data_IF_916059609912
#
_entry.id   IF_916059609912
#
_cell.length_a   1.000
_cell.length_b   1.000
_cell.length_c   1.000
_cell.angle_alpha   90.00
_cell.angle_beta   90.00
_cell.angle_gamma   90.00
#
_symmetry.space_group_name_H-M   'P 1'
#
loop_
_entity.id
_entity.type
_entity.pdbx_description
1 polymer ?
#
# COMPACT_ATOMS: atom_id res chain seq x y z
N UNK A 1 -21.93 -19.30 -37.73
CA UNK A 1 -22.51 -17.94 -36.92
C UNK A 1 -21.74 -18.61 -35.61
N UNK A 2 -20.66 -18.03 -35.97
CA UNK A 2 -20.43 -16.55 -35.32
C UNK A 2 -20.69 -15.93 -34.10
N UNK A 3 -19.77 -15.52 -33.13
CA UNK A 3 -18.65 -15.39 -32.85
C UNK A 3 -18.17 -15.33 -31.58
N UNK A 4 -17.54 -16.18 -30.82
CA UNK A 4 -17.48 -15.63 -29.27
C UNK A 4 -15.50 -15.01 -29.31
N UNK A 5 -16.10 -13.57 -29.45
CA UNK A 5 -14.47 -12.31 -29.77
C UNK A 5 -13.54 -12.86 -27.98
N UNK A 6 -12.34 -13.96 -28.35
CA UNK A 6 -12.26 -14.13 -26.44
C UNK A 6 -11.12 -12.91 -27.01
N UNK A 7 -11.00 -11.34 -26.67
CA UNK A 7 -9.92 -10.46 -27.36
C UNK A 7 -9.31 -10.46 -25.61
N UNK A 8 -8.63 -11.44 -24.52
CA UNK A 8 -8.05 -11.35 -23.62
C UNK A 8 -6.40 -11.05 -24.23
N UNK A 9 -6.18 -10.51 -24.07
CA UNK A 9 -4.88 -9.59 -24.73
C UNK A 9 -3.53 -10.17 -24.06
N UNK A 10 -3.35 -11.12 -24.75
CA UNK A 10 -2.04 -11.95 -24.73
C UNK A 10 -1.32 -11.63 -24.93
N UNK A 11 -0.45 -10.72 -24.04
CA UNK A 11 1.03 -10.09 -24.31
C UNK A 11 2.32 -11.90 -23.78
N UNK A 12 2.83 -11.62 -25.12
CA UNK A 12 4.29 -12.36 -25.10
C UNK A 12 5.34 -12.19 -24.07
N UNK A 13 5.36 -12.74 -23.12
CA UNK A 13 6.79 -12.42 -22.22
C UNK A 13 7.65 -13.20 -21.79
N UNK A 14 9.09 -13.09 -21.85
CA UNK A 14 9.86 -14.59 -21.57
C UNK A 14 9.41 -15.03 -20.46
N UNK A 15 10.19 -16.46 -21.09
CA UNK A 15 9.83 -17.90 -19.99
C UNK A 15 9.73 -17.99 -18.38
N UNK A 16 10.46 -16.75 -17.89
CA UNK A 16 10.34 -17.12 -16.32
C UNK A 16 9.28 -16.22 -15.35
N UNK A 17 8.34 -15.64 -16.35
CA UNK A 17 7.56 -14.68 -15.39
C UNK A 17 5.68 -15.07 -15.95
N UNK A 18 5.41 -15.68 -14.64
CA UNK A 18 3.74 -15.51 -14.56
C UNK A 18 2.77 -14.60 -14.24
N UNK A 19 2.31 -14.41 -15.12
CA UNK A 19 1.06 -12.75 -14.68
C UNK A 19 0.04 -13.39 -14.45
N UNK A 20 -0.58 -13.46 -13.46
CA UNK A 20 -1.80 -13.94 -13.10
C UNK A 20 -2.28 -12.66 -12.93
N UNK A 21 -3.63 -12.46 -13.61
CA UNK A 21 -4.71 -11.58 -13.94
C UNK A 21 -6.21 -12.22 -13.53
N UNK A 22 -6.76 -12.57 -12.08
CA UNK A 22 -7.74 -12.55 -11.97
C UNK A 22 -8.62 -11.11 -12.04
N UNK A 23 -9.94 -11.17 -12.41
CA UNK A 23 -11.07 -9.96 -12.54
C UNK A 23 -10.63 -9.29 -11.59
N UNK A 24 -10.44 -9.46 -10.80
CA UNK A 24 -10.33 -8.58 -8.89
C UNK A 24 -8.83 -7.76 -8.84
N UNK A 25 -7.95 -7.55 -9.92
CA UNK A 25 -7.12 -6.36 -9.49
C UNK A 25 -5.43 -6.71 -8.89
N UNK A 26 -5.47 -8.04 -9.04
CA UNK A 26 -4.47 -8.50 -8.41
C UNK A 26 -3.14 -8.66 -9.49
N UNK A 27 -2.34 -7.94 -9.30
CA UNK A 27 -1.39 -7.89 -10.47
C UNK A 27 0.16 -8.13 -10.17
N UNK A 28 0.66 -9.66 -10.06
CA UNK A 28 1.77 -9.51 -9.43
C UNK A 28 2.95 -10.52 -10.54
N UNK A 29 3.80 -10.36 -10.42
CA UNK A 29 5.20 -10.97 -10.66
C UNK A 29 6.05 -11.85 -10.24
N UNK A 30 5.67 -13.03 -10.36
CA UNK A 30 7.13 -14.24 -9.22
C UNK A 30 7.64 -14.79 -10.21
N UNK A 31 8.96 -15.26 -9.32
CA UNK A 31 9.96 -15.91 -9.87
C UNK A 31 9.09 -17.18 -10.29
N UNK A 32 9.48 -18.18 -11.15
CA UNK A 32 9.30 -19.27 -11.45
C UNK A 32 9.66 -20.53 -10.89
N UNK A 33 10.93 -20.50 -10.23
CA UNK A 33 11.84 -21.27 -9.73
C UNK A 33 11.68 -21.54 -7.97
N UNK A 34 11.34 -20.05 -7.64
CA UNK A 34 11.47 -19.82 -6.03
C UNK A 34 9.86 -19.28 -5.50
N UNK A 35 8.77 -18.78 -7.09
CA UNK A 35 7.69 -18.40 -5.99
C UNK A 35 7.66 -17.44 -5.46
N UNK A 36 8.83 -16.73 -5.44
CA UNK A 36 8.86 -15.59 -4.42
C UNK A 36 8.11 -13.70 -5.44
N UNK A 37 7.34 -13.49 -4.59
CA UNK A 37 6.76 -11.99 -5.20
C UNK A 37 8.10 -11.27 -5.75
N UNK A 38 8.38 -10.68 -6.96
CA UNK A 38 9.06 -9.47 -7.57
C UNK A 38 8.78 -8.33 -7.76
N UNK A 39 7.65 -8.87 -8.47
CA UNK A 39 6.80 -7.29 -8.13
C UNK A 39 5.48 -7.10 -8.52
N UNK A 40 4.29 -5.85 -8.31
CA UNK A 40 3.11 -5.81 -8.53
C UNK A 40 2.05 -5.22 -6.95
N UNK A 41 0.90 -5.87 -7.01
CA UNK A 41 0.50 -5.05 -6.23
C UNK A 41 -0.62 -6.73 -5.50
N UNK A 42 -0.25 -6.67 -4.28
CA UNK A 42 -1.16 -7.59 -3.49
C UNK A 42 -2.49 -6.64 -2.78
N UNK A 43 -3.43 -7.53 -3.07
CA UNK A 43 -4.97 -7.16 -2.42
C UNK A 43 -5.53 -8.69 -1.54
N UNK A 44 -5.39 -8.12 0.18
CA UNK A 44 -6.21 -8.39 0.36
C UNK A 44 -7.76 -8.02 1.17
N UNK A 45 -8.99 -9.12 1.34
CA UNK A 45 -9.60 -8.92 1.12
C UNK A 45 -10.91 -9.28 2.57
N UNK A 46 -11.75 -8.46 2.71
CA UNK A 46 -12.44 -8.85 4.36
C UNK A 46 -13.40 -10.11 3.64
N UNK A 47 -14.11 -10.64 4.74
CA UNK A 47 -15.10 -11.64 4.26
C UNK A 47 -16.14 -11.19 3.55
N UNK A 48 -16.86 -9.75 3.42
CA UNK A 48 -17.76 -9.06 2.81
C UNK A 48 -17.33 -9.10 0.95
N UNK A 49 -15.90 -9.01 0.71
CA UNK A 49 -15.63 -8.73 -0.77
C UNK A 49 -14.67 -7.46 -0.94
N UNK A 50 -15.29 -6.70 0.50
CA UNK A 50 -14.09 -5.37 0.43
C UNK A 50 -12.60 -5.47 0.40
N UNK A 51 -11.80 -4.45 -0.04
CA UNK A 51 -10.48 -4.40 0.12
C UNK A 51 -10.20 -4.24 1.38
N UNK A 52 -9.25 -4.74 2.22
CA UNK A 52 -8.56 -4.70 3.41
C UNK A 52 -7.41 -4.38 3.48
N UNK A 53 -6.19 -4.63 2.44
CA UNK A 53 -5.04 -4.57 2.95
C UNK A 53 -4.43 -4.43 0.99
N UNK A 54 -4.05 -3.88 0.57
CA UNK A 54 -3.50 -3.40 -0.72
C UNK A 54 -2.07 -2.99 -0.55
N UNK A 55 -1.08 -3.17 -0.98
CA UNK A 55 0.27 -2.96 -0.74
C UNK A 55 1.06 -3.42 -2.07
N UNK A 56 1.88 -2.41 -2.57
CA UNK A 56 2.75 -3.23 -3.81
C UNK A 56 4.41 -3.05 -3.82
N UNK A 57 4.82 -3.78 -4.22
CA UNK A 57 6.40 -4.50 -4.39
C UNK A 57 6.96 -4.15 -5.52
N UNK A 58 8.23 -3.92 -5.76
CA UNK A 58 9.01 -4.46 -6.10
C UNK A 58 10.32 -4.16 -5.70
N UNK A 59 10.77 -5.35 -6.31
CA UNK A 59 11.99 -6.04 -6.31
C UNK A 59 12.52 -7.10 -5.03
N UNK A 60 10.92 -7.86 -4.95
CA UNK A 60 10.65 -8.76 -3.86
C UNK A 60 10.48 -7.41 -2.47
N UNK A 61 10.57 -6.31 -2.64
CA UNK A 61 10.41 -5.48 -1.59
C UNK A 61 9.19 -4.59 -1.67
N UNK A 62 8.74 -4.12 -0.28
CA UNK A 62 7.52 -2.87 0.08
C UNK A 62 7.67 -2.01 -1.15
N UNK A 63 7.17 -1.50 -1.73
CA UNK A 63 7.52 -0.06 -2.60
C UNK A 63 6.13 0.81 -3.26
N UNK A 64 6.65 1.95 -2.95
CA UNK A 64 5.37 2.90 -3.39
C UNK A 64 3.94 2.73 -2.22
N UNK A 65 2.88 2.68 -2.36
CA UNK A 65 1.63 3.09 -1.08
C UNK A 65 1.11 1.07 -1.05
N UNK A 66 1.09 1.44 0.36
CA UNK A 66 0.38 0.00 1.18
C UNK A 66 -0.48 1.08 2.05
N UNK A 67 -2.00 0.66 1.87
CA UNK A 67 -3.24 1.32 2.29
C UNK A 67 -4.12 0.54 3.18
N UNK A 68 -4.50 -0.03 4.14
CA UNK A 68 -5.64 -0.51 4.98
C UNK A 68 -6.66 0.08 5.09
N UNK A 69 -8.06 -0.52 4.82
CA UNK A 69 -8.81 -0.13 5.20
C UNK A 69 -9.49 -0.98 5.73
N UNK A 70 -10.91 0.14 6.63
CA UNK A 70 -12.08 -0.83 7.13
C UNK A 70 -13.08 -1.78 6.83
N UNK A 71 -13.59 -2.53 7.30
CA UNK A 71 -14.66 -3.56 6.75
C UNK A 71 -15.57 -2.57 5.91
N UNK A 72 -15.66 -1.78 5.60
CA UNK A 72 -16.91 -1.18 5.04
C UNK A 72 -16.70 -0.33 4.12
N UNK A 73 -14.84 -0.61 3.38
CA UNK A 73 -14.36 0.02 2.43
C UNK A 73 -13.48 1.37 2.66
N UNK A 74 -13.85 1.69 3.69
CA UNK A 74 -12.92 3.50 3.88
C UNK A 74 -11.52 3.37 4.60
N UNK A 75 -10.85 3.96 3.81
CA UNK A 75 -9.36 4.17 4.28
C UNK A 75 -8.88 4.78 5.75
N UNK A 76 -7.95 3.70 6.16
CA UNK A 76 -7.91 3.75 7.45
C UNK A 76 -6.43 4.48 7.87
N UNK A 77 -5.48 4.02 6.88
CA UNK A 77 -3.94 3.85 7.07
C UNK A 77 -3.36 3.57 5.18
N UNK A 78 -2.66 5.05 5.19
CA UNK A 78 -1.59 4.74 3.89
C UNK A 78 -0.27 5.10 4.35
N UNK A 79 0.95 4.32 3.98
CA UNK A 79 1.88 4.08 4.14
C UNK A 79 2.55 4.07 2.90
N UNK A 80 3.54 5.36 2.59
CA UNK A 80 3.99 5.06 1.44
C UNK A 80 5.89 4.48 1.80
N UNK A 81 5.95 3.67 0.61
CA UNK A 81 7.41 2.52 1.05
C UNK A 81 8.57 3.05 -0.25
N UNK A 82 9.43 2.69 0.14
CA UNK A 82 10.83 3.04 -0.97
C UNK A 82 11.98 1.97 -0.42
N UNK A 83 12.14 1.60 -1.49
CA UNK A 83 13.41 -0.05 -0.93
C UNK A 83 12.92 -0.59 0.19
N UNK A 84 11.68 -1.03 0.60
CA UNK A 84 11.54 -1.97 1.81
C UNK A 84 11.05 -1.44 3.21
N UNK A 85 11.48 0.12 2.73
CA UNK A 85 11.61 1.21 3.86
C UNK A 85 10.52 2.55 3.98
N UNK A 86 10.06 2.66 4.86
CA UNK A 86 8.51 3.39 5.12
C UNK A 86 9.35 4.81 4.31
N UNK A 87 8.77 5.49 3.58
CA UNK A 87 9.40 6.92 3.40
C UNK A 87 8.21 7.90 2.76
N UNK A 88 8.28 9.25 3.08
CA UNK A 88 7.64 10.12 2.91
C UNK A 88 6.46 9.90 4.49
N UNK A 89 5.46 10.58 4.28
CA UNK A 89 3.88 10.73 4.87
C UNK A 89 3.37 9.39 5.16
N UNK A 90 3.39 9.21 6.43
CA UNK A 90 2.51 8.10 6.77
C UNK A 90 1.02 9.20 7.24
N UNK A 91 -0.14 8.36 7.01
CA UNK A 91 -1.29 9.29 7.34
C UNK A 91 -2.07 8.19 7.82
N UNK A 92 -2.94 8.25 9.41
CA UNK A 92 -4.28 7.25 9.25
C UNK A 92 -5.33 8.38 9.82
N UNK A 93 -6.30 7.90 9.51
CA UNK A 93 -7.76 8.50 8.90
C UNK A 93 -8.77 7.73 10.34
N UNK A 94 -9.32 8.71 10.71
CA UNK A 94 -11.01 8.38 11.52
C UNK A 94 -11.91 7.85 10.39
N UNK A 95 -12.87 6.75 11.24
CA UNK A 95 -13.43 6.70 10.07
C UNK A 95 -14.77 8.03 9.71
N UNK A 96 -14.35 8.90 9.97
CA UNK A 96 -14.91 10.35 8.99
C UNK A 96 -14.34 10.77 8.24
N UNK A 97 -12.74 9.51 7.57
CA UNK A 97 -12.01 10.39 6.82
C UNK A 97 -11.36 11.25 7.10
N UNK A 98 -11.67 12.04 8.91
CA UNK A 98 -10.46 12.89 9.03
C UNK A 98 -9.16 12.75 8.91
N UNK A 99 -8.01 13.45 8.97
CA UNK A 99 -6.65 12.58 9.49
C UNK A 99 -6.80 12.60 10.77
N UNK A 100 -6.01 11.31 11.65
CA UNK A 100 -6.18 11.03 13.07
C UNK A 100 -4.35 11.60 13.24
N UNK A 101 -3.65 11.19 12.24
CA UNK A 101 -2.16 11.14 12.66
C UNK A 101 -1.65 11.50 11.42
N UNK A 102 -0.64 12.29 11.88
CA UNK A 102 0.18 11.80 10.17
C UNK A 102 1.79 11.74 10.34
N UNK A 103 2.87 11.04 9.97
CA UNK A 103 4.52 11.05 10.28
C UNK A 103 5.08 11.22 9.04
N UNK A 104 6.12 11.81 9.68
CA UNK A 104 7.23 11.76 7.99
C UNK A 104 7.79 10.63 8.35
N UNK A 105 8.19 10.00 7.23
CA UNK A 105 9.18 8.94 7.35
C UNK A 105 10.35 9.33 6.54
N UNK A 106 12.09 9.47 6.67
CA UNK A 106 12.88 9.18 5.81
C UNK A 106 13.87 7.80 5.80
N UNK A 107 13.86 6.96 4.80
CA UNK A 107 14.56 5.90 5.12
C UNK A 107 14.51 4.58 6.74
N UNK A 108 13.40 4.60 6.34
CA UNK A 108 12.56 3.99 7.23
C UNK A 108 12.28 4.40 8.84
N UNK A 109 13.29 5.58 9.51
CA UNK A 109 12.94 6.30 10.54
C UNK A 109 11.89 7.37 10.10
N UNK A 110 11.59 8.04 11.55
CA UNK A 110 10.90 9.43 12.25
C UNK A 110 11.94 10.47 11.85
N UNK A 111 11.32 11.32 10.23
CA UNK A 111 12.39 12.36 10.46
C UNK A 111 11.38 13.57 9.62
N UNK A 112 11.28 14.11 10.03
CA UNK A 112 10.00 15.82 10.26
C UNK A 112 9.04 15.71 11.24
N UNK A 113 8.06 15.73 11.19
CA UNK A 113 7.05 16.12 12.12
C UNK A 113 5.75 14.93 12.31
N UNK A 114 5.71 14.85 13.20
CA UNK A 114 4.55 14.02 13.68
C UNK A 114 3.57 14.70 14.55
N UNK A 115 1.77 14.59 14.19
CA UNK A 115 1.00 15.28 14.48
C UNK A 115 -0.17 14.25 14.66
N UNK A 116 -0.96 14.46 15.42
CA UNK A 116 -1.97 13.75 15.96
C UNK A 116 -2.94 14.67 16.39
N UNK A 117 -4.88 14.33 15.91
CA UNK A 117 -5.67 15.16 15.25
C UNK A 117 -6.80 14.49 16.20
N UNK A 118 -7.98 14.99 17.03
CA UNK A 118 -8.81 14.57 17.62
C UNK A 118 -9.75 14.55 16.21
N UNK A 119 -11.27 13.92 16.63
CA UNK A 119 -12.54 13.47 15.85
C UNK A 119 -12.80 14.94 14.64
N UNK A 120 -12.73 15.91 14.94
CA UNK A 120 -12.89 17.20 14.61
C UNK A 120 -11.34 18.11 13.76
N UNK A 121 -10.79 17.35 13.97
CA UNK A 121 -9.32 17.56 13.11
C UNK A 121 -8.80 18.45 13.71
N UNK A 122 -8.99 19.05 15.39
CA UNK A 122 -7.90 19.47 15.67
C UNK A 122 -6.93 19.39 16.36
N UNK A 123 -5.65 20.02 16.01
CA UNK A 123 -4.29 19.43 16.05
C UNK A 123 -4.07 19.54 18.09
N UNK A 124 -4.01 17.99 18.54
CA UNK A 124 -3.92 17.68 19.47
C UNK A 124 -2.16 17.31 20.16
N UNK A 125 -1.51 17.27 19.31
CA UNK A 125 -0.19 17.51 19.48
C UNK A 125 1.05 17.15 18.02
N UNK A 126 2.43 17.93 18.26
CA UNK A 126 2.76 17.97 17.41
C UNK A 126 4.43 17.90 17.76
N UNK A 127 5.04 16.59 17.45
CA UNK A 127 6.18 16.12 17.78
C UNK A 127 7.32 16.31 16.91
N UNK A 128 8.54 16.82 16.77
CA UNK A 128 9.08 16.77 15.84
C UNK A 128 10.36 16.21 15.80
N UNK A 129 11.11 15.19 14.77
CA UNK A 129 11.70 13.60 14.87
C UNK A 129 12.80 14.26 14.30
N UNK A 130 13.93 14.06 13.60
CA UNK A 130 15.15 13.95 13.35
C UNK A 130 15.74 12.64 13.61
N UNK A 131 16.09 11.68 12.40
CA UNK A 131 16.31 10.43 12.47
C UNK A 131 16.07 9.90 13.68
N UNK A 132 14.70 9.17 13.68
CA UNK A 132 14.17 8.50 15.16
C UNK A 132 13.88 9.30 16.28
N UNK A 133 14.66 10.34 16.37
CA UNK A 133 14.65 10.88 17.94
C UNK A 133 13.85 12.37 18.02
N UNK A 134 13.23 12.54 19.15
CA UNK A 134 12.79 13.41 19.34
C UNK A 134 13.76 14.61 19.35
N UNK A 135 12.97 15.69 18.25
CA UNK A 135 14.14 16.86 18.54
C UNK A 135 12.67 17.74 19.70
N UNK A 136 14.12 18.39 21.04
CA UNK A 136 13.62 18.89 22.00
C UNK A 136 14.08 20.31 22.02
#
# INVERSE_FOLDING_TARGET
MSDVNDNSSRTIIPEDRVIYKPENGIQVAYDNSSMELISGKIVDFWDNGNCRHRKEYQDGQPHGLSEIFFEHGALWMETPFKNGKRHGVLRTLWKSGLTMMRITYKDGLSDGVEEVFDEDGSLVSSIVYHNGKIVI
#
